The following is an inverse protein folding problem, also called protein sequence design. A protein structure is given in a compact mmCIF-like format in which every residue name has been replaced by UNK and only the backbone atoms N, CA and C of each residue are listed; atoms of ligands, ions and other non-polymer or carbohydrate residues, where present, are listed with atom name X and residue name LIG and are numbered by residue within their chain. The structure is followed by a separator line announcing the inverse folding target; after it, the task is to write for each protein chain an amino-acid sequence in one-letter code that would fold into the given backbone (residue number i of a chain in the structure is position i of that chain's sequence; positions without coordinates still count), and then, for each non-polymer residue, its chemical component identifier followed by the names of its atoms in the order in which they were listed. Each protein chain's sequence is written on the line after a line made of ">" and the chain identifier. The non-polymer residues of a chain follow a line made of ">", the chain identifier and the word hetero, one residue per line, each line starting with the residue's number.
data_IF_812261275704
#
_entry.id   IF_812261275704
#
_cell.length_a   1.000
_cell.length_b   1.000
_cell.length_c   1.000
_cell.angle_alpha   90.00
_cell.angle_beta   90.00
_cell.angle_gamma   90.00
#
_symmetry.space_group_name_H-M   'P 1'
#
loop_
_entity.id
_entity.type
_entity.pdbx_description
1 polymer ?
#
# COMPACT_ATOMS: atom_id res chain seq x y z
N UNK A 1 51.51 16.30 -43.22
CA UNK A 1 49.95 16.24 -43.11
C UNK A 1 49.45 14.70 -42.61
N UNK A 2 49.00 15.01 -41.00
CA UNK A 2 47.80 15.46 -40.11
C UNK A 2 46.71 14.60 -41.65
N UNK A 3 45.50 14.54 -40.47
CA UNK A 3 45.50 14.18 -39.08
C UNK A 3 44.49 12.83 -38.83
N UNK A 4 44.75 12.34 -38.03
CA UNK A 4 43.31 11.27 -37.59
C UNK A 4 41.70 11.46 -37.67
N UNK A 5 41.04 10.33 -38.11
CA UNK A 5 39.46 10.67 -37.41
C UNK A 5 39.46 9.33 -36.77
N UNK A 6 39.64 8.93 -35.38
CA UNK A 6 38.27 8.21 -34.33
C UNK A 6 37.36 8.66 -33.88
N UNK A 7 37.23 7.80 -33.41
CA UNK A 7 36.48 6.87 -32.57
C UNK A 7 35.13 5.65 -33.04
N UNK A 8 35.18 4.86 -33.07
CA UNK A 8 34.12 4.11 -32.84
C UNK A 8 33.34 4.43 -31.59
N UNK A 9 32.46 5.30 -31.57
CA UNK A 9 31.56 5.32 -30.49
C UNK A 9 30.82 3.99 -29.77
N UNK A 10 31.52 3.65 -29.01
CA UNK A 10 31.22 2.57 -28.29
C UNK A 10 29.81 3.17 -27.61
N UNK A 11 28.36 2.88 -27.96
CA UNK A 11 27.25 3.37 -26.72
C UNK A 11 27.39 2.52 -25.32
N UNK A 12 28.31 2.90 -24.54
CA UNK A 12 28.28 2.59 -23.39
C UNK A 12 27.04 3.03 -23.14
N UNK A 13 25.90 2.05 -22.30
CA UNK A 13 24.36 2.62 -22.15
C UNK A 13 24.25 3.80 -21.64
N UNK A 14 23.52 4.70 -22.13
CA UNK A 14 23.64 5.62 -21.48
C UNK A 14 22.44 5.29 -20.55
N UNK A 15 22.72 5.44 -18.95
CA UNK A 15 21.34 5.10 -18.14
C UNK A 15 20.27 6.03 -18.37
N UNK A 16 19.41 5.74 -19.15
CA UNK A 16 18.09 6.34 -18.82
C UNK A 16 17.51 6.61 -17.84
N UNK A 17 17.34 7.45 -17.38
CA UNK A 17 16.89 8.36 -15.90
C UNK A 17 15.64 8.35 -16.37
N UNK A 18 14.10 8.33 -15.67
CA UNK A 18 13.37 8.55 -16.21
C UNK A 18 12.68 9.63 -16.03
N UNK A 19 12.15 10.64 -16.97
CA UNK A 19 11.46 11.88 -16.22
C UNK A 19 9.98 12.03 -16.14
N UNK A 20 10.01 13.05 -15.48
CA UNK A 20 8.37 13.11 -14.40
C UNK A 20 7.81 12.66 -14.22
N UNK A 21 8.62 11.50 -13.36
CA UNK A 21 7.99 10.53 -12.54
C UNK A 21 7.91 11.19 -10.75
N UNK A 22 6.14 10.54 -10.73
CA UNK A 22 5.80 11.48 -9.57
C UNK A 22 6.51 11.27 -8.57
N UNK A 23 6.21 12.10 -7.06
CA UNK A 23 7.50 11.99 -6.23
C UNK A 23 6.37 11.04 -5.20
N UNK A 24 7.16 10.26 -4.52
CA UNK A 24 6.61 9.67 -3.67
C UNK A 24 6.10 10.61 -2.38
N UNK A 25 4.73 10.15 -2.22
CA UNK A 25 4.18 10.80 -1.08
C UNK A 25 4.55 9.92 0.36
N UNK A 26 4.59 10.96 1.67
CA UNK A 26 4.29 10.00 2.81
C UNK A 26 3.56 9.31 2.93
N UNK A 27 3.95 7.81 3.68
CA UNK A 27 3.24 6.68 3.84
C UNK A 27 2.16 5.77 2.63
N UNK A 28 2.61 6.55 1.53
CA UNK A 28 2.12 6.38 0.15
C UNK A 28 2.37 4.66 0.05
N UNK A 29 1.48 3.12 -0.17
CA UNK A 29 1.96 2.25 -0.20
C UNK A 29 2.58 2.24 -1.90
N UNK A 30 3.98 0.93 -1.39
CA UNK A 30 4.59 1.39 -2.87
C UNK A 30 3.81 0.65 -4.18
N UNK A 31 2.66 0.21 -4.30
CA UNK A 31 2.11 -0.05 -5.40
C UNK A 31 1.15 0.80 -5.58
N UNK A 32 0.52 1.79 -4.75
CA UNK A 32 0.24 3.05 -5.12
C UNK A 32 1.20 3.92 -6.22
N UNK A 33 2.32 3.90 -5.87
CA UNK A 33 3.43 4.92 -6.56
C UNK A 33 3.68 3.93 -7.50
N UNK A 34 4.08 2.85 -7.38
CA UNK A 34 3.72 1.98 -8.85
C UNK A 34 3.06 2.43 -10.05
N UNK A 35 1.98 2.48 -9.55
CA UNK A 35 0.59 2.51 -10.38
C UNK A 35 0.60 3.98 -11.05
N UNK A 36 1.14 4.84 -10.17
CA UNK A 36 1.12 6.38 -10.95
C UNK A 36 2.03 6.95 -11.60
N UNK A 37 3.45 6.05 -11.07
CA UNK A 37 4.70 6.23 -11.88
C UNK A 37 4.67 5.27 -13.59
N UNK A 38 4.08 4.24 -13.36
CA UNK A 38 3.66 3.88 -14.73
C UNK A 38 2.96 4.22 -15.54
N UNK A 39 1.78 4.99 -15.19
CA UNK A 39 1.09 6.21 -15.69
C UNK A 39 1.71 7.76 -16.24
N UNK A 40 2.67 7.76 -15.46
CA UNK A 40 3.31 9.33 -15.45
C UNK A 40 4.28 9.01 -17.03
N UNK A 41 4.29 7.79 -17.34
CA UNK A 41 5.07 7.24 -18.01
C UNK A 41 4.57 6.76 -19.67
N UNK A 42 3.11 6.84 -19.38
CA UNK A 42 2.36 6.38 -20.36
C UNK A 42 2.84 5.18 -20.74
N UNK A 43 2.96 3.96 -19.84
CA UNK A 43 3.08 2.85 -20.22
C UNK A 43 2.32 2.02 -18.98
N UNK A 44 2.00 0.14 -19.50
CA UNK A 44 1.38 -0.59 -18.32
C UNK A 44 2.46 -0.57 -17.24
N UNK A 45 1.20 -1.08 -16.04
CA UNK A 45 2.32 -1.43 -14.98
C UNK A 45 3.54 -2.51 -15.28
N UNK A 46 3.29 -3.48 -16.18
CA UNK A 46 3.48 -5.09 -16.75
C UNK A 46 5.09 -3.77 -17.39
N UNK A 47 5.07 -3.07 -18.30
CA UNK A 47 6.03 -2.77 -18.34
C UNK A 47 7.07 -2.00 -17.94
N UNK A 48 6.71 -1.00 -16.72
CA UNK A 48 6.95 -0.20 -15.84
C UNK A 48 7.66 -0.79 -15.01
N UNK A 49 7.02 -2.06 -14.30
CA UNK A 49 7.64 -3.29 -13.24
C UNK A 49 8.78 -3.75 -14.34
N UNK A 50 8.96 -4.52 -15.87
CA UNK A 50 9.85 -4.40 -16.10
C UNK A 50 11.10 -3.50 -16.37
N UNK A 51 10.64 -2.53 -16.60
CA UNK A 51 12.14 -1.52 -16.83
C UNK A 51 12.57 -1.09 -15.40
N UNK A 52 11.83 -1.39 -14.29
CA UNK A 52 12.22 -0.95 -12.77
C UNK A 52 13.03 -2.62 -12.25
N UNK A 53 13.02 -3.16 -13.05
CA UNK A 53 13.45 -4.90 -12.93
C UNK A 53 12.69 -5.12 -11.36
N UNK A 54 11.74 -4.75 -10.94
CA UNK A 54 10.69 -5.75 -10.56
C UNK A 54 9.75 -6.82 -10.51
N UNK A 55 10.59 -8.05 -9.72
CA UNK A 55 9.98 -9.19 -10.40
C UNK A 55 8.09 -9.41 -10.25
N UNK A 56 7.63 -9.95 -11.18
CA UNK A 56 5.78 -9.96 -11.50
C UNK A 56 5.45 -10.33 -10.77
N UNK A 57 6.01 -11.97 -10.10
CA UNK A 57 5.79 -12.64 -9.32
C UNK A 57 5.93 -12.78 -7.72
N UNK A 58 5.67 -11.23 -7.43
CA UNK A 58 6.03 -10.81 -5.67
C UNK A 58 4.49 -9.95 -5.70
N UNK A 59 4.38 -9.71 -4.33
CA UNK A 59 3.56 -8.36 -4.11
C UNK A 59 4.54 -7.46 -3.92
N UNK A 60 4.20 -6.28 -4.12
CA UNK A 60 4.77 -5.30 -5.02
C UNK A 60 5.27 -4.43 -3.61
N UNK A 61 4.80 -4.37 -2.77
CA UNK A 61 4.82 -4.10 -1.34
C UNK A 61 5.91 -4.33 -1.01
N UNK A 62 5.74 -5.93 -0.46
CA UNK A 62 6.52 -6.95 0.06
C UNK A 62 8.14 -7.20 -0.62
N UNK A 63 7.94 -7.10 -1.89
CA UNK A 63 8.78 -6.77 -2.71
C UNK A 63 9.97 -5.59 -2.65
N UNK A 64 9.56 -3.95 -2.00
CA UNK A 64 9.85 -3.42 -1.93
C UNK A 64 10.96 -3.57 -0.68
N UNK A 65 12.44 -4.10 -0.89
CA UNK A 65 13.35 -3.95 0.01
C UNK A 65 14.52 -2.95 -0.14
N UNK A 66 15.50 -2.69 0.73
CA UNK A 66 16.61 -1.91 1.01
C UNK A 66 16.99 -1.71 -0.81
N UNK A 67 17.41 -3.23 -0.95
CA UNK A 67 18.03 -2.62 -2.69
C UNK A 67 17.33 -2.46 -3.39
N UNK A 68 15.79 -2.63 -3.22
CA UNK A 68 15.00 -2.23 -4.34
C UNK A 68 15.09 -1.03 -4.82
N UNK A 69 14.50 -0.36 -3.47
CA UNK A 69 14.21 1.30 -2.76
C UNK A 69 15.76 1.62 -3.60
N UNK A 70 17.32 1.68 -3.47
CA UNK A 70 18.38 2.73 -3.76
C UNK A 70 18.40 2.03 -5.06
N UNK A 71 18.04 1.08 -6.22
CA UNK A 71 17.77 1.03 -7.23
C UNK A 71 16.79 1.70 -7.54
N UNK A 72 15.60 1.67 -7.31
CA UNK A 72 14.73 2.43 -7.79
C UNK A 72 14.51 4.22 -7.72
N UNK A 73 14.78 4.65 -6.56
CA UNK A 73 15.47 5.77 -6.08
C UNK A 73 16.49 6.71 -7.32
N UNK A 74 17.32 5.96 -7.87
CA UNK A 74 18.66 5.80 -9.26
C UNK A 74 17.85 5.82 -10.00
N UNK A 75 16.98 4.61 -10.75
CA UNK A 75 16.16 5.19 -11.76
C UNK A 75 15.62 5.94 -11.99
N UNK A 76 14.72 6.25 -10.96
CA UNK A 76 13.47 7.37 -11.37
C UNK A 76 14.03 8.81 -10.58
N UNK A 77 15.59 9.26 -10.48
CA UNK A 77 15.90 10.26 -9.91
C UNK A 77 15.31 10.72 -9.05
N UNK A 78 14.67 9.85 -7.41
CA UNK A 78 14.19 10.32 -6.37
C UNK A 78 15.43 10.38 -5.04
N UNK A 79 15.08 10.91 -4.17
CA UNK A 79 15.71 9.89 -2.80
C UNK A 79 15.56 9.10 -2.15
N UNK A 80 16.26 8.46 -2.13
CA UNK A 80 16.42 6.78 -1.37
C UNK A 80 15.34 7.63 -0.12
N UNK A 81 15.57 8.32 0.87
CA UNK A 81 14.72 8.86 2.49
C UNK A 81 13.12 9.04 1.62
N UNK A 82 12.78 9.38 0.18
CA UNK A 82 11.02 9.09 -0.11
C UNK A 82 10.30 8.08 0.21
N UNK A 83 11.47 6.65 0.08
CA UNK A 83 10.22 5.38 0.55
C UNK A 83 10.99 4.94 1.92
N UNK A 84 11.88 5.48 2.30
CA UNK A 84 12.44 4.97 3.85
C UNK A 84 11.55 5.10 5.11
N UNK A 85 11.13 5.61 5.38
CA UNK A 85 9.61 5.13 6.15
C UNK A 85 8.60 3.73 6.42
N UNK A 86 8.34 3.59 4.54
CA UNK A 86 7.38 2.20 4.38
C UNK A 86 8.16 1.54 4.16
N UNK A 87 9.74 1.36 3.53
CA UNK A 87 10.57 0.22 3.66
C UNK A 87 10.87 -0.04 4.78
N UNK A 88 10.71 0.68 6.14
CA UNK A 88 11.41 0.33 7.52
C UNK A 88 10.68 -0.39 7.98
N UNK A 89 9.27 -0.14 8.27
CA UNK A 89 7.96 -0.36 8.13
C UNK A 89 7.60 -2.29 7.55
N UNK A 90 7.61 -2.08 6.79
CA UNK A 90 7.61 -3.35 5.72
C UNK A 90 9.06 -4.18 6.08
N UNK A 91 10.23 -3.73 6.28
CA UNK A 91 11.12 -4.69 6.89
C UNK A 91 11.12 -4.75 8.30
N UNK A 92 10.59 -4.29 9.09
CA UNK A 92 10.27 -4.79 10.92
C UNK A 92 8.77 -5.83 10.30
N UNK A 93 8.11 -5.65 9.42
CA UNK A 93 7.01 -6.49 9.09
C UNK A 93 7.64 -8.15 8.79
N UNK A 94 8.50 -8.27 7.85
CA UNK A 94 9.24 -9.37 7.46
C UNK A 94 9.50 -10.12 8.32
N UNK A 95 10.18 -9.52 9.19
CA UNK A 95 10.30 -10.21 10.68
C UNK A 95 9.28 -10.61 11.30
N UNK A 96 8.30 -10.37 11.44
CA UNK A 96 6.87 -11.16 12.12
C UNK A 96 6.17 -12.34 10.91
N UNK A 97 6.11 -11.49 9.67
CA UNK A 97 5.47 -12.33 8.86
C UNK A 97 6.39 -11.87 7.32
N UNK A 98 6.97 -13.01 6.94
CA UNK A 98 7.72 -13.31 5.77
C UNK A 98 6.90 -12.54 4.25
N UNK A 99 5.97 -12.98 4.48
CA UNK A 99 5.40 -13.06 3.16
C UNK A 99 3.88 -11.80 3.28
N UNK A 100 3.63 -11.22 4.34
CA UNK A 100 2.68 -10.24 4.77
C UNK A 100 0.97 -10.90 4.71
N UNK A 101 1.33 -12.25 4.31
CA UNK A 101 -0.50 -12.89 4.64
C UNK A 101 -1.05 -12.88 5.68
N UNK A 102 -0.59 -13.09 7.02
CA UNK A 102 -0.80 -12.96 8.08
C UNK A 102 -1.79 -11.68 8.30
N UNK A 103 -1.12 -10.12 8.20
CA UNK A 103 -0.91 -9.15 8.49
C UNK A 103 -1.94 -8.32 7.33
N UNK A 104 -1.28 -8.36 5.98
CA UNK A 104 -1.97 -7.66 5.08
C UNK A 104 -2.67 -8.22 4.31
N UNK A 105 -3.90 -7.62 3.84
CA UNK A 105 -4.89 -7.85 2.77
C UNK A 105 -4.08 -7.89 1.20
N UNK A 106 -4.76 -8.88 0.62
CA UNK A 106 -3.89 -9.30 -0.42
C UNK A 106 -4.98 -10.97 -1.06
N UNK A 107 -4.47 -10.93 -2.25
CA UNK A 107 -4.93 -12.10 -3.07
C UNK A 107 -4.36 -12.13 -3.94
N UNK A 108 -3.90 -13.62 -4.74
CA UNK A 108 -2.79 -14.19 -6.05
C UNK A 108 -1.74 -13.10 -5.89
N UNK A 109 -0.89 -12.75 -5.04
CA UNK A 109 0.33 -11.85 -4.82
C UNK A 109 -0.17 -10.37 -5.23
N UNK A 110 -1.73 -9.72 -5.58
CA UNK A 110 -1.90 -8.35 -6.10
C UNK A 110 -2.50 -7.48 -4.70
N UNK A 111 -1.90 -6.54 -4.02
CA UNK A 111 -2.19 -5.84 -2.84
C UNK A 111 -3.61 -5.28 -2.57
N UNK A 112 -4.04 -5.72 -1.62
CA UNK A 112 -5.69 -5.49 -1.89
C UNK A 112 -5.60 -4.49 -0.68
N UNK A 113 -6.64 -3.68 -1.09
CA UNK A 113 -6.43 -2.52 -0.04
C UNK A 113 -8.15 -1.95 0.56
N UNK A 114 -8.45 -1.34 2.08
CA UNK A 114 -9.46 -0.92 2.07
C UNK A 114 -8.99 0.54 1.63
N UNK A 115 -10.04 1.79 2.16
CA UNK A 115 -9.77 3.13 2.01
C UNK A 115 -10.68 3.84 2.94
N UNK A 116 -10.71 4.92 3.18
CA UNK A 116 -11.32 6.12 3.67
C UNK A 116 -11.89 6.60 2.85
N UNK A 117 -13.16 7.02 2.36
CA UNK A 117 -14.12 7.66 1.13
C UNK A 117 -13.57 8.96 1.21
N UNK A 118 -13.68 9.51 2.97
CA UNK A 118 -13.44 11.28 3.24
C UNK A 118 -11.84 11.63 3.07
N UNK A 119 -10.73 10.14 3.62
CA UNK A 119 -9.54 10.93 3.04
C UNK A 119 -9.50 10.92 1.66
N UNK A 120 -9.71 9.97 0.66
CA UNK A 120 -9.46 9.68 -0.50
C UNK A 120 -9.98 11.16 -1.27
N UNK A 121 -11.61 11.86 -1.04
CA UNK A 121 -11.90 12.77 -1.16
C UNK A 121 -11.50 14.63 -1.32
N UNK A 122 -10.35 14.73 -0.09
CA UNK A 122 -9.68 15.39 0.82
C UNK A 122 -7.80 15.44 0.48
N UNK A 123 -7.85 14.05 0.02
CA UNK A 123 -6.10 14.34 -0.86
C UNK A 123 -6.39 14.86 -1.99
N UNK A 124 -5.17 15.77 -2.03
CA UNK A 124 -4.45 16.49 -3.24
C UNK A 124 -4.21 16.07 -4.25
N UNK A 125 -3.32 14.83 -3.67
CA UNK A 125 -2.63 13.76 -4.59
C UNK A 125 -3.30 12.26 -4.27
N UNK A 126 -4.18 11.89 -5.32
CA UNK A 126 -4.78 10.30 -4.71
C UNK A 126 -3.96 9.35 -4.72
N UNK A 127 -3.56 8.84 -3.39
CA UNK A 127 -2.61 7.81 -3.05
C UNK A 127 -3.10 6.82 -1.86
N UNK A 128 -3.23 5.72 -2.32
CA UNK A 128 -3.28 4.76 -1.17
C UNK A 128 -2.70 4.30 -0.24
N UNK A 129 -2.23 4.61 0.74
CA UNK A 129 -1.91 4.64 1.63
C UNK A 129 -1.54 3.18 2.45
N UNK A 130 0.06 2.75 2.99
CA UNK A 130 0.84 1.88 3.74
C UNK A 130 -0.55 0.96 4.47
N UNK A 131 -1.15 1.79 5.38
CA UNK A 131 -2.17 1.46 6.84
C UNK A 131 -3.37 0.64 6.05
N UNK A 132 -3.46 1.17 4.73
CA UNK A 132 -4.72 0.67 4.37
C UNK A 132 -4.85 -0.60 4.09
N UNK A 133 -3.49 -1.56 4.06
CA UNK A 133 -3.50 -2.68 3.72
C UNK A 133 -3.39 -3.56 4.96
N UNK A 134 -3.03 -3.17 5.95
CA UNK A 134 -3.26 -3.89 6.86
C UNK A 134 -5.13 -4.63 7.35
N UNK A 135 -5.30 -5.67 7.42
CA UNK A 135 -6.08 -6.55 8.16
C UNK A 135 -7.08 -5.75 9.08
N UNK A 136 -6.33 -5.48 10.55
CA UNK A 136 -6.70 -4.30 11.34
C UNK A 136 -6.95 -2.93 10.60
N UNK A 137 -6.43 -2.56 9.90
CA UNK A 137 -6.86 -1.04 9.37
C UNK A 137 -8.64 -1.02 9.48
N UNK A 138 -9.54 -0.91 9.61
CA UNK A 138 -10.88 -1.53 9.66
C UNK A 138 -11.99 0.13 10.06
N UNK A 139 -11.60 0.93 10.45
CA UNK A 139 -11.71 2.04 10.13
C UNK A 139 -10.66 3.88 10.43
N UNK A 140 -10.89 4.99 10.14
CA UNK A 140 -10.61 5.95 9.83
C UNK A 140 -10.41 6.62 11.13
N UNK A 141 -8.87 6.65 11.56
CA UNK A 141 -9.24 7.55 13.26
C UNK A 141 -9.23 9.32 12.95
N UNK A 142 -8.65 9.84 11.50
CA UNK A 142 -9.22 11.12 10.88
C UNK A 142 -10.49 11.49 10.82
N UNK A 143 -11.25 10.58 10.18
CA UNK A 143 -12.81 10.46 9.79
C UNK A 143 -13.78 9.69 10.76
N UNK A 144 -13.19 9.26 11.33
CA UNK A 144 -14.00 8.54 11.96
C UNK A 144 -14.95 7.98 11.73
N UNK A 145 -15.17 6.73 10.55
CA UNK A 145 -15.34 6.23 9.87
C UNK A 145 -15.09 4.63 9.56
N UNK A 146 -16.00 4.16 9.16
CA UNK A 146 -15.37 2.24 8.39
C UNK A 146 -15.10 2.50 7.15
N UNK A 147 -13.49 1.99 7.19
CA UNK A 147 -12.93 1.65 5.73
C UNK A 147 -13.98 1.03 5.19
N UNK A 148 -14.20 1.45 3.54
CA UNK A 148 -14.76 0.63 2.56
C UNK A 148 -13.38 -0.22 1.82
N UNK A 149 -13.85 -1.60 1.40
CA UNK A 149 -12.74 -2.68 0.79
C UNK A 149 -13.36 -2.65 -0.75
N UNK A 150 -14.51 -2.36 -0.82
CA UNK A 150 -15.08 -2.30 -2.32
C UNK A 150 -15.79 -0.89 -2.96
N UNK A 151 -15.12 -0.84 -4.49
CA UNK A 151 -15.99 0.30 -5.17
C UNK A 151 -17.61 0.01 -4.92
N UNK A 152 -17.88 1.45 -4.60
CA UNK A 152 -19.56 1.31 -3.97
C UNK A 152 -20.47 0.78 -5.75
N UNK A 153 -19.54 1.55 -6.96
CA UNK A 153 -20.30 1.27 -7.91
C UNK A 153 -20.49 -0.51 -8.37
N UNK A 154 -19.26 -0.58 -8.39
CA UNK A 154 -19.13 -2.51 -8.73
C UNK A 154 -18.55 -3.44 -7.97
N UNK A 155 -18.65 -3.11 -6.52
CA UNK A 155 -17.98 -3.93 -5.62
C UNK A 155 -17.00 -4.39 -5.50
N UNK A 156 -15.60 -4.46 -7.05
CA UNK A 156 -14.88 -4.81 -7.08
C UNK A 156 -13.50 -4.24 -5.93
N UNK A 157 -12.72 -5.29 -5.55
CA UNK A 157 -11.60 -5.03 -4.58
C UNK A 157 -10.75 -3.59 -5.58
N UNK A 158 -10.58 -2.79 -4.51
CA UNK A 158 -9.18 -2.00 -4.48
C UNK A 158 -7.76 -2.65 -4.38
N UNK A 159 -7.34 -3.11 -5.84
CA UNK A 159 -5.85 -3.93 -5.99
C UNK A 159 -4.98 -2.55 -6.99
N UNK A 160 -3.96 -3.18 -6.07
CA UNK A 160 -2.62 -2.50 -6.45
C UNK A 160 -1.69 -3.48 -6.76
N UNK A 161 -0.16 -3.11 -7.70
CA UNK A 161 -0.06 -2.30 -8.63
C UNK A 161 -1.07 -2.32 -9.80
N UNK A 162 -2.13 -1.23 -10.00
CA UNK A 162 -2.98 -1.20 -11.38
C UNK A 162 -2.58 -0.80 -12.31
N UNK A 163 -2.87 -1.15 -13.29
CA UNK A 163 -2.61 -0.39 -15.06
C UNK A 163 -3.38 0.52 -15.06
N UNK A 164 -3.18 1.75 -14.64
CA UNK A 164 -4.49 3.11 -14.80
C UNK A 164 -4.57 3.15 -16.32
N UNK A 165 -3.53 3.25 -16.95
CA UNK A 165 -3.51 3.52 -18.43
C UNK A 165 -4.75 2.81 -19.08
N UNK A 166 -5.05 1.25 -19.42
CA UNK A 166 -5.89 0.47 -19.40
C UNK A 166 -7.31 0.15 -18.66
N UNK A 167 -7.12 0.86 -17.42
CA UNK A 167 -8.27 0.98 -16.59
C UNK A 167 -9.44 1.01 -17.01
N UNK A 168 -10.73 0.72 -16.27
CA UNK A 168 -11.95 1.17 -15.89
C UNK A 168 -13.13 0.91 -17.77
N UNK A 169 -14.00 0.98 -17.78
CA UNK A 169 -15.06 0.62 -18.46
C UNK A 169 -14.58 0.83 -19.85
N UNK A 170 -14.31 -0.42 -20.87
CA UNK A 170 -13.58 -0.06 -22.22
C UNK A 170 -12.09 0.35 -22.46
N UNK A 171 -11.91 -0.21 -21.22
CA UNK A 171 -10.04 0.70 -20.85
C UNK A 171 -9.70 1.75 -21.57
N UNK A 172 -10.92 2.72 -21.18
CA UNK A 172 -10.70 3.99 -21.35
C UNK A 172 -9.19 5.01 -20.28
N UNK A 173 -9.04 4.17 -19.31
CA UNK A 173 -7.69 4.85 -18.48
C UNK A 173 -8.80 5.27 -17.39
N UNK A 174 -8.02 5.56 -16.22
CA UNK A 174 -7.69 6.69 -15.85
C UNK A 174 -6.69 7.54 -15.23
N UNK A 175 -7.20 9.11 -14.60
CA UNK A 175 -5.56 9.78 -14.48
C UNK A 175 -6.07 9.53 -12.89
N UNK A 176 -6.30 9.48 -12.03
CA UNK A 176 -6.20 9.12 -10.46
C UNK A 176 -6.53 8.30 -10.03
N UNK A 177 -6.39 7.77 -8.37
CA UNK A 177 -6.56 6.71 -8.13
C UNK A 177 -7.75 6.13 -6.98
N UNK A 178 -8.59 7.66 -7.04
CA UNK A 178 -9.83 7.47 -6.55
C UNK A 178 -11.02 7.22 -7.82
N UNK A 179 -10.32 6.43 -8.32
CA UNK A 179 -11.25 6.20 -9.34
C UNK A 179 -10.75 4.55 -9.70
N UNK A 180 -12.02 3.67 -9.18
CA UNK A 180 -12.17 2.32 -9.66
C UNK A 180 -11.01 1.57 -11.18
N UNK A 181 -10.48 0.58 -10.89
CA UNK A 181 -9.37 0.55 -12.15
C UNK A 181 -10.72 -0.87 -12.41
N UNK A 182 -11.29 -1.10 -12.33
CA UNK A 182 -12.45 -1.82 -12.50
C UNK A 182 -13.65 -0.98 -14.01
N UNK A 183 -14.08 -0.16 -12.87
CA UNK A 183 -15.55 0.51 -13.72
C UNK A 183 -15.15 2.16 -13.72
N UNK A 184 -14.03 2.69 -13.86
CA UNK A 184 -13.23 3.90 -13.56
C UNK A 184 -14.37 4.94 -12.67
N UNK A 185 -15.12 4.48 -12.26
CA UNK A 185 -16.31 5.54 -11.34
C UNK A 185 -14.94 6.10 -9.69
N UNK A 186 -16.12 6.68 -8.92
CA UNK A 186 -15.49 7.57 -8.02
C UNK A 186 -15.53 6.38 -6.75
N UNK A 187 -14.47 6.23 -6.56
CA UNK A 187 -14.69 5.30 -4.83
C UNK A 187 -14.86 6.30 -3.60
N UNK A 188 -14.35 7.66 -3.74
CA UNK A 188 -15.31 8.36 -2.79
C UNK A 188 -16.41 8.76 -2.89
N UNK A 189 -17.48 8.17 -3.46
CA UNK A 189 -18.82 8.56 -3.94
C UNK A 189 -19.28 8.37 -2.78
N UNK A 190 -20.46 9.61 -2.10
CA UNK A 190 -21.19 9.46 -0.87
C UNK A 190 -20.57 9.75 0.78
N UNK A 191 -19.03 10.11 0.00
CA UNK A 191 -18.06 10.37 1.56
C UNK A 191 -18.79 11.43 2.60
N UNK A 192 -19.46 12.37 2.43
CA UNK A 192 -20.18 13.89 3.24
C UNK A 192 -20.85 12.45 3.56
N UNK A 193 -21.85 11.41 3.74
CA UNK A 193 -22.72 10.62 4.84
C UNK A 193 -21.95 9.90 5.23
N UNK A 194 -20.66 9.13 5.29
CA UNK A 194 -20.00 8.64 6.25
C UNK A 194 -19.26 8.35 6.81
N UNK A 195 -18.80 10.09 6.94
CA UNK A 195 -17.95 11.25 7.84
C UNK A 195 -18.52 11.08 9.66
N UNK A 196 -17.71 10.88 10.34
CA UNK A 196 -18.17 11.08 11.91
C UNK A 196 -19.40 9.96 12.26
N UNK A 197 -19.44 8.93 11.49
CA UNK A 197 -20.58 7.88 11.69
C UNK A 197 -20.08 7.00 12.15
N UNK A 198 -18.88 6.57 12.97
CA UNK A 198 -18.49 5.01 13.65
C UNK A 198 -18.18 6.04 14.64
N UNK A 199 -18.75 5.42 15.66
CA UNK A 199 -18.77 5.67 17.20
C UNK A 199 -17.99 4.38 18.04
N UNK A 200 -17.10 4.16 18.41
CA UNK A 200 -16.35 2.71 19.14
C UNK A 200 -17.51 2.71 20.80
N UNK A 201 -18.24 3.52 20.76
CA UNK A 201 -19.40 3.04 22.01
C UNK A 201 -20.22 2.23 21.63
N UNK A 202 -20.06 1.93 20.25
CA UNK A 202 -20.94 0.97 20.10
C UNK A 202 -20.38 -0.95 19.48
N UNK A 203 -18.85 -0.45 19.64
CA UNK A 203 -18.49 -1.23 19.88
C UNK A 203 -17.91 -2.51 21.82
N UNK A 204 -18.17 -3.57 21.97
CA UNK A 204 -17.94 -4.43 22.94
C UNK A 204 -16.92 -4.09 23.39
N UNK A 205 -16.15 -4.06 24.69
CA UNK A 205 -14.78 -4.06 24.91
C UNK A 205 -13.65 -4.53 24.27
N UNK A 206 -14.20 -5.64 23.63
CA UNK A 206 -13.09 -6.82 23.02
C UNK A 206 -12.81 -6.40 21.47
N UNK A 207 -13.76 -5.41 21.01
CA UNK A 207 -14.23 -5.13 19.51
C UNK A 207 -12.94 -3.90 19.69
N UNK A 208 -13.66 -3.16 20.61
CA UNK A 208 -12.67 -2.00 21.15
C UNK A 208 -10.87 -2.36 21.24
N UNK A 209 -11.00 -3.25 21.77
CA UNK A 209 -9.50 -3.69 22.55
C UNK A 209 -8.90 -4.48 20.96
N UNK A 210 -9.35 -5.13 19.61
CA UNK A 210 -9.14 -5.25 18.70
C UNK A 210 -9.13 -4.64 17.79
N UNK A 211 -9.46 -3.29 17.62
CA UNK A 211 -9.36 -1.94 16.60
C UNK A 211 -8.36 -1.23 17.72
N UNK A 212 -8.05 -0.90 18.71
CA UNK A 212 -6.84 -0.48 19.47
C UNK A 212 -5.24 -1.05 19.40
N UNK A 213 -5.61 -2.29 19.36
CA UNK A 213 -4.25 -3.25 18.94
C UNK A 213 -3.78 -3.52 17.64
N UNK A 214 -4.60 -3.56 17.11
CA UNK A 214 -4.60 -3.36 15.54
C UNK A 214 -3.62 -1.83 14.89
N UNK A 215 -4.30 -0.71 15.46
CA UNK A 215 -3.39 0.56 15.31
C UNK A 215 -2.20 0.41 16.16
N UNK A 216 -2.24 -0.47 17.03
CA UNK A 216 -0.74 -0.32 18.33
C UNK A 216 0.09 -1.41 17.04
N UNK A 217 -0.14 -2.58 16.39
CA UNK A 217 0.67 -3.17 15.79
C UNK A 217 1.52 -2.35 14.50
N UNK A 218 1.36 -0.97 13.79
CA UNK A 218 1.74 -0.14 12.93
C UNK A 218 2.59 0.58 13.64
N UNK A 219 1.85 0.95 14.82
CA UNK A 219 2.97 1.88 15.88
C UNK A 219 4.33 1.16 16.11
N UNK A 220 4.17 -0.73 16.92
CA UNK A 220 4.86 -1.23 16.70
C UNK A 220 6.13 -1.50 15.59
N UNK A 221 5.49 -1.74 14.32
CA UNK A 221 6.12 -2.23 13.36
C UNK A 221 6.98 -0.55 13.19
N UNK A 222 6.60 0.45 13.35
CA UNK A 222 7.38 1.61 12.67
C UNK A 222 8.34 1.98 13.96
N UNK A 223 8.41 1.74 15.31
CA UNK A 223 8.62 2.17 16.38
C UNK A 223 10.07 0.55 16.61
N UNK A 224 9.52 -0.34 16.27
CA UNK A 224 9.97 -1.44 16.44
C UNK A 224 10.30 -2.17 17.72
N UNK A 225 9.34 -1.24 18.52
CA UNK A 225 8.88 -1.58 20.39
C UNK A 225 7.51 -2.08 20.48
N UNK A 226 7.09 -2.80 21.43
CA UNK A 226 5.78 -2.76 21.74
C UNK A 226 6.12 -2.49 23.35
N UNK A 227 5.14 -1.69 23.38
CA UNK A 227 4.33 -1.56 25.08
C UNK A 227 2.87 -2.20 25.00
N UNK A 228 2.90 -2.57 26.17
CA UNK A 228 1.59 -3.37 27.18
C UNK A 228 1.28 -2.84 27.78
N UNK A 229 -0.30 -2.50 27.77
CA UNK A 229 -1.11 -1.84 28.87
C UNK A 229 -0.91 -2.52 30.03
N UNK A 230 -0.62 -1.92 31.20
CA UNK A 230 -0.54 -2.79 32.49
C UNK A 230 0.69 -3.52 32.73
N UNK A 231 1.46 -3.57 31.60
CA UNK A 231 3.04 -4.40 31.86
C UNK A 231 4.26 -2.97 31.85
N UNK A 232 5.24 -3.01 32.61
CA UNK A 232 6.27 -1.92 32.79
C UNK A 232 7.38 -2.38 31.82
N UNK A 233 7.80 -1.56 30.99
CA UNK A 233 9.18 -1.68 29.77
C UNK A 233 8.50 -1.78 28.54
N UNK A 234 9.31 -2.20 28.03
CA UNK A 234 8.98 -1.82 26.47
C UNK A 234 9.93 -3.64 26.06
N UNK A 235 9.02 -4.09 24.98
CA UNK A 235 9.29 -5.44 24.34
C UNK A 235 9.66 -5.23 23.03
N UNK A 236 10.42 -6.12 22.63
CA UNK A 236 10.78 -6.17 21.29
C UNK A 236 9.57 -6.95 20.36
N UNK A 237 9.84 -6.63 19.09
CA UNK A 237 8.76 -6.76 17.72
C UNK A 237 7.96 -8.40 18.24
N UNK A 238 9.27 -9.02 18.31
CA UNK A 238 8.74 -10.69 18.51
C UNK A 238 7.86 -10.94 19.58
N UNK A 239 7.05 -10.11 20.30
CA UNK A 239 6.22 -10.09 21.67
C UNK A 239 4.87 -10.20 20.89
N UNK A 240 4.62 -9.72 19.80
CA UNK A 240 3.38 -9.37 18.79
C UNK A 240 3.26 -10.79 18.83
N UNK A 241 4.08 -11.86 18.11
CA UNK A 241 3.85 -13.33 18.13
C UNK A 241 3.19 -13.99 19.50
N UNK A 242 3.15 -13.52 20.59
CA UNK A 242 2.58 -13.98 21.87
C UNK A 242 1.18 -13.40 21.58
N UNK A 243 1.18 -12.00 21.41
CA UNK A 243 -0.17 -11.42 21.60
C UNK A 243 -1.07 -11.77 20.21
N UNK A 244 -0.69 -12.23 19.03
CA UNK A 244 -1.54 -12.96 18.36
C UNK A 244 -1.88 -14.50 18.82
N UNK A 245 -1.03 -15.65 19.66
CA UNK A 245 -1.35 -16.53 19.81
C UNK A 245 -2.88 -16.37 20.76
N UNK A 246 -2.85 -15.43 21.87
CA UNK A 246 -3.49 -15.24 22.54
C UNK A 246 -5.35 -14.75 21.89
N UNK A 247 -5.31 -14.54 20.27
CA UNK A 247 -6.37 -13.82 19.59
C UNK A 247 -6.48 -12.32 19.92
N UNK A 248 -5.51 -11.91 20.15
CA UNK A 248 -5.70 -9.78 20.73
C UNK A 248 -5.35 -9.30 20.03
N UNK A 249 -5.32 -9.64 18.33
CA UNK A 249 -5.22 -9.55 17.22
C UNK A 249 -5.88 -9.51 16.07
N UNK A 250 -6.35 -8.33 15.16
CA UNK A 250 -7.74 -8.41 14.38
C UNK A 250 -7.30 -9.30 13.39
N UNK A 251 -6.23 -10.29 13.03
CA UNK A 251 -6.28 -10.83 11.91
C UNK A 251 -6.00 -12.30 12.16
N UNK A 252 -6.40 -12.80 13.08
CA UNK A 252 -6.22 -14.40 13.18
C UNK A 252 -7.64 -15.40 13.33
N UNK A 253 -8.81 -14.66 13.67
CA UNK A 253 -10.08 -15.09 13.66
C UNK A 253 -11.07 -14.34 12.63
N UNK A 254 -11.18 -14.21 11.37
CA UNK A 254 -12.46 -13.68 10.59
C UNK A 254 -12.00 -14.33 9.42
N UNK A 255 -12.42 -16.09 9.51
CA UNK A 255 -12.84 -16.41 8.25
C UNK A 255 -14.29 -15.86 8.26
N UNK A 256 -14.49 -15.43 6.84
CA UNK A 256 -16.09 -14.70 6.60
C UNK A 256 -17.07 -15.73 7.53
N UNK A 257 -17.44 -15.43 8.23
CA UNK A 257 -19.08 -16.18 8.38
C UNK A 257 -19.94 -16.16 7.53
N UNK A 258 -19.33 -15.94 6.25
CA UNK A 258 -20.69 -15.24 5.19
C UNK A 258 -20.17 -15.94 3.49
N UNK A 259 -19.60 -17.20 3.63
CA UNK A 259 -19.30 -17.82 2.19
C UNK A 259 -20.07 -19.26 2.25
N UNK A 260 -21.18 -19.41 3.35
CA UNK A 260 -22.40 -20.05 3.25
C UNK A 260 -23.47 -19.45 3.13
N UNK A 261 -24.10 -18.66 2.01
CA UNK A 261 -25.29 -18.76 1.80
C UNK A 261 -25.74 -17.71 0.24
N UNK A 262 -26.06 -18.29 -0.84
CA UNK A 262 -27.09 -17.97 -1.79
C UNK A 262 -26.05 -17.30 -2.96
#
# INVERSE_FOLDING_TARGET
>A
MSSRLGPTESFRGRRMNLLGIPKKIDFESPASWLSRAALSQGVSIKEFRKFITLHQKADADMAFTQKYVRHVAKVTNQAARDFEFVQYVLTSLRILDRHGGEYLLGDNLNARYRFCPVCLAEQRIKVFALEWRFKAWRWCPLHQCMMRDRCPHCRAFPTLPGDMLNAGLGRAGIATLDRCLCCGELLETGWQSVMNTFDSSLLNPWGEALMNNGRAVLSALACRKIRIKGEEGEFSLSALRRIQRYGLLPHGHIASVHDEAV
#
